data_IF_965626015912
#
_entry.id   IF_965626015912
#
_cell.length_a   1.000
_cell.length_b   1.000
_cell.length_c   1.000
_cell.angle_alpha   90.00
_cell.angle_beta   90.00
_cell.angle_gamma   90.00
#
_symmetry.space_group_name_H-M   'P 1'
#
loop_
_entity.id
_entity.type
_entity.pdbx_description
1 polymer ?
#
# COMPACT_ATOMS: atom_id res chain seq x y z
N UNK A 1 2.47 7.61 -48.74
CA UNK A 1 3.13 6.81 -48.17
C UNK A 1 4.11 7.52 -46.52
N UNK A 2 4.36 8.69 -46.80
CA UNK A 2 5.21 9.33 -45.08
C UNK A 2 4.37 9.67 -44.19
N UNK A 3 3.04 10.39 -44.89
CA UNK A 3 2.05 10.58 -43.83
C UNK A 3 1.37 9.36 -43.19
N UNK A 4 0.88 8.28 -44.12
CA UNK A 4 0.33 7.05 -43.52
C UNK A 4 1.13 6.13 -42.17
N UNK A 5 2.63 6.10 -42.48
CA UNK A 5 3.95 5.63 -41.71
C UNK A 5 3.99 6.86 -40.33
N UNK A 6 3.93 8.08 -40.72
CA UNK A 6 3.64 8.81 -39.32
C UNK A 6 2.73 8.68 -38.42
N UNK A 7 1.45 8.41 -39.19
CA UNK A 7 0.29 8.52 -38.33
C UNK A 7 0.51 6.66 -37.70
N UNK A 8 0.70 5.83 -38.00
CA UNK A 8 0.56 4.80 -37.34
C UNK A 8 1.94 4.43 -36.11
N UNK A 9 3.05 5.52 -36.66
CA UNK A 9 3.72 5.52 -35.27
C UNK A 9 3.07 6.53 -34.44
N UNK A 10 2.23 7.56 -34.50
CA UNK A 10 1.83 8.28 -33.37
C UNK A 10 0.62 7.52 -32.70
N UNK A 11 -0.33 6.57 -33.53
CA UNK A 11 -1.13 5.89 -33.06
C UNK A 11 -0.56 4.48 -32.17
N UNK A 12 0.46 4.33 -32.36
CA UNK A 12 1.86 3.19 -31.68
C UNK A 12 1.80 3.84 -30.34
N UNK A 13 2.54 5.41 -30.36
CA UNK A 13 2.78 5.93 -29.22
C UNK A 13 1.33 6.20 -28.39
N UNK A 14 0.37 6.58 -28.74
CA UNK A 14 -0.83 6.84 -28.34
C UNK A 14 -1.21 5.54 -27.28
N UNK A 15 -1.37 4.79 -28.23
CA UNK A 15 -1.47 3.52 -27.42
C UNK A 15 -0.71 2.94 -26.07
N UNK A 16 0.38 3.11 -26.44
CA UNK A 16 1.73 3.12 -25.54
C UNK A 16 2.00 3.90 -23.97
N UNK A 17 1.71 4.94 -24.31
CA UNK A 17 0.82 6.05 -23.08
C UNK A 17 -0.31 5.40 -22.28
N UNK A 18 -1.10 4.97 -23.05
CA UNK A 18 -2.31 4.54 -22.90
C UNK A 18 -2.43 3.47 -22.19
N UNK A 19 -1.22 2.29 -21.82
CA UNK A 19 -0.90 0.94 -21.61
C UNK A 19 -0.26 1.54 -20.45
N UNK A 20 0.52 2.24 -20.83
CA UNK A 20 1.66 3.13 -19.13
C UNK A 20 0.78 3.96 -18.33
N UNK A 21 0.04 4.72 -18.49
CA UNK A 21 -1.19 5.06 -17.78
C UNK A 21 -1.76 4.15 -16.97
N UNK A 22 -2.34 3.39 -17.45
CA UNK A 22 -3.23 2.17 -17.17
C UNK A 22 -2.54 1.47 -16.56
N UNK A 23 -1.32 0.98 -16.67
CA UNK A 23 -0.30 0.13 -15.28
C UNK A 23 -0.24 0.46 -14.17
N UNK A 24 0.25 2.05 -14.42
CA UNK A 24 0.41 3.19 -13.23
C UNK A 24 -0.74 3.36 -11.99
N UNK A 25 -1.84 3.21 -12.86
CA UNK A 25 -3.06 3.31 -12.20
C UNK A 25 -3.11 2.10 -11.41
N UNK A 26 -3.29 0.62 -11.98
CA UNK A 26 -3.65 0.03 -11.14
C UNK A 26 -2.52 -0.97 -10.26
N UNK A 27 -1.16 -0.47 -10.44
CA UNK A 27 -0.24 -0.80 -9.72
C UNK A 27 -0.28 0.12 -8.10
N UNK A 28 -1.28 1.55 -8.62
CA UNK A 28 -1.47 2.09 -7.09
C UNK A 28 -2.72 1.62 -6.82
N UNK A 29 -3.19 1.59 -7.28
CA UNK A 29 -4.54 0.26 -6.45
C UNK A 29 -4.17 -0.83 -6.11
N UNK A 30 -3.99 -1.82 -6.57
CA UNK A 30 -2.93 -2.52 -6.45
C UNK A 30 -2.54 -2.54 -4.61
N UNK A 31 -1.40 -1.15 -4.23
CA UNK A 31 -0.88 -1.22 -3.52
C UNK A 31 -1.87 -0.94 -2.34
N UNK A 32 -2.59 -0.01 -2.05
CA UNK A 32 -3.81 0.37 -1.37
C UNK A 32 -4.45 -0.80 -0.82
N UNK A 33 -4.78 -2.12 -1.96
CA UNK A 33 -5.59 -2.81 -1.91
C UNK A 33 -5.08 -4.26 -0.62
N UNK A 34 -3.98 -4.47 -1.29
CA UNK A 34 -2.98 -5.22 -0.60
C UNK A 34 -2.45 -4.84 1.16
N UNK A 35 -1.90 -3.53 1.00
CA UNK A 35 -1.73 -2.61 2.34
C UNK A 35 -3.36 -2.92 3.29
N UNK A 36 -4.66 -2.93 2.58
CA UNK A 36 -5.55 -3.27 3.50
C UNK A 36 -5.93 -4.51 3.96
N UNK A 37 -5.70 -5.86 3.01
CA UNK A 37 -5.71 -7.19 3.33
C UNK A 37 -4.63 -7.49 4.24
N UNK A 38 -3.49 -6.67 4.26
CA UNK A 38 -2.41 -7.44 4.99
C UNK A 38 -2.99 -7.27 6.62
N UNK A 39 -3.38 -5.53 7.18
CA UNK A 39 -3.37 -5.06 8.29
C UNK A 39 -4.77 -5.83 8.78
N UNK A 40 -5.55 -6.62 7.68
CA UNK A 40 -7.29 -7.03 8.28
C UNK A 40 -6.72 -8.62 8.45
N UNK A 41 -6.27 -9.31 8.20
CA UNK A 41 -5.00 -10.61 8.04
C UNK A 41 -4.55 -10.42 9.09
N UNK A 42 -3.52 -9.56 9.82
CA UNK A 42 -2.59 -9.35 10.94
C UNK A 42 -3.51 -9.40 12.47
N UNK A 43 -4.63 -8.08 11.69
CA UNK A 43 -5.72 -7.80 13.12
C UNK A 43 -6.81 -9.01 13.56
N UNK A 44 -6.90 -10.13 12.19
CA UNK A 44 -8.09 -11.26 12.41
C UNK A 44 -6.61 -12.01 12.76
N UNK A 45 -5.51 -12.83 12.49
CA UNK A 45 -4.40 -13.35 13.62
C UNK A 45 -4.22 -12.90 14.66
N UNK A 46 -4.40 -11.92 15.08
CA UNK A 46 -3.82 -11.58 16.35
C UNK A 46 -5.42 -10.92 17.15
N UNK A 47 -6.40 -11.82 16.53
CA UNK A 47 -7.31 -11.49 17.82
C UNK A 47 -8.16 -10.23 17.44
N UNK A 48 -8.06 -9.22 16.89
CA UNK A 48 -8.23 -7.94 16.45
C UNK A 48 -9.27 -7.85 16.13
N UNK A 49 -10.28 -7.26 16.00
CA UNK A 49 -11.26 -6.30 15.07
C UNK A 49 -10.62 -4.97 14.70
N UNK A 50 -10.41 -5.36 12.53
CA UNK A 50 -10.20 -4.32 12.51
C UNK A 50 -11.21 -3.04 12.55
N UNK A 51 -10.92 -1.85 12.67
CA UNK A 51 -11.99 -0.71 12.84
C UNK A 51 -11.98 0.63 11.31
N UNK A 52 -10.44 0.94 11.46
CA UNK A 52 -9.84 1.95 10.59
C UNK A 52 -8.54 1.66 10.51
N UNK A 53 -8.04 2.57 9.22
CA UNK A 53 -6.41 2.53 8.98
C UNK A 53 -6.20 3.99 8.22
N UNK A 54 -5.77 4.49 8.31
CA UNK A 54 -5.23 5.91 7.58
C UNK A 54 -3.56 5.61 6.99
N UNK A 55 -3.30 6.15 6.06
CA UNK A 55 -2.44 6.17 5.12
C UNK A 55 -1.72 7.47 5.38
N UNK A 56 -0.93 7.69 6.10
CA UNK A 56 -0.24 9.41 6.88
C UNK A 56 0.82 9.77 4.91
N UNK A 57 0.71 10.70 4.67
CA UNK A 57 1.21 11.40 3.53
C UNK A 57 2.62 11.46 4.10
N UNK A 58 2.80 12.26 4.99
CA UNK A 58 4.53 12.93 5.67
C UNK A 58 4.40 12.01 7.24
N UNK A 59 3.80 12.21 7.48
CA UNK A 59 4.11 11.24 9.38
C UNK A 59 4.29 10.12 8.87
N UNK A 60 5.08 9.23 9.39
CA UNK A 60 5.18 7.90 9.33
C UNK A 60 5.47 7.15 11.04
N UNK A 61 5.15 8.15 11.81
CA UNK A 61 5.32 8.16 13.26
C UNK A 61 6.72 7.67 13.71
N UNK A 62 6.35 6.70 14.83
CA UNK A 62 7.77 5.97 15.26
C UNK A 62 9.35 5.26 14.37
N UNK A 63 8.53 5.21 12.88
CA UNK A 63 9.17 4.67 11.68
C UNK A 63 9.93 5.51 10.99
N UNK A 64 10.97 6.20 12.13
CA UNK A 64 12.22 7.08 11.23
C UNK A 64 13.12 6.73 10.13
N UNK A 65 13.15 5.09 9.85
CA UNK A 65 14.06 5.04 9.65
C UNK A 65 13.52 3.59 8.45
N UNK A 66 12.99 3.70 7.01
CA UNK A 66 12.16 3.28 6.60
C UNK A 66 12.80 2.81 4.91
N UNK A 67 12.62 1.67 4.48
CA UNK A 67 12.80 1.44 3.16
C UNK A 67 12.33 1.88 2.42
N UNK A 68 12.74 2.76 1.02
CA UNK A 68 11.51 3.36 -0.43
C UNK A 68 10.53 2.04 -0.47
N UNK A 69 10.42 0.97 -0.21
CA UNK A 69 9.03 -0.23 -0.60
C UNK A 69 8.81 -0.08 0.60
N UNK A 70 8.67 -0.18 1.51
CA UNK A 70 7.90 -0.21 3.00
C UNK A 70 6.85 1.05 3.44
N UNK A 71 5.50 0.51 3.45
CA UNK A 71 4.53 1.48 3.70
C UNK A 71 4.33 1.04 5.21
N UNK A 72 3.55 2.32 5.64
CA UNK A 72 3.16 2.45 6.77
C UNK A 72 1.55 3.37 6.86
N UNK A 73 1.13 2.76 8.07
CA UNK A 73 -0.82 3.21 8.07
C UNK A 73 -0.32 3.28 9.86
N UNK A 74 -1.41 4.57 10.06
CA UNK A 74 -1.65 4.45 11.12
C UNK A 74 -2.91 3.21 11.69
N UNK A 75 -3.04 2.38 12.24
CA UNK A 75 -4.44 1.84 12.35
C UNK A 75 -5.46 1.82 13.75
N UNK A 76 -6.58 1.31 13.93
CA UNK A 76 -7.33 1.24 15.08
C UNK A 76 -7.97 -0.09 14.85
N UNK A 77 -7.55 -0.79 16.01
CA UNK A 77 -8.34 -2.23 15.97
C UNK A 77 -9.03 -2.46 17.60
N UNK A 78 -10.22 -2.85 17.87
CA UNK A 78 -10.91 -3.66 18.85
C UNK A 78 -10.51 -4.83 19.41
N UNK A 79 -9.74 -4.86 20.66
CA UNK A 79 -9.74 -5.96 21.03
C UNK A 79 -11.58 -7.48 21.40
N UNK A 80 -10.85 -8.27 21.89
CA UNK A 80 -11.68 -9.38 22.28
C UNK A 80 -12.57 -8.74 23.49
N UNK A 81 -12.47 -7.80 24.49
CA UNK A 81 -12.52 -6.95 25.73
C UNK A 81 -13.20 -5.86 24.92
N UNK A 82 -13.41 -5.41 24.15
CA UNK A 82 -14.04 -4.09 23.58
C UNK A 82 -12.81 -3.11 23.42
N UNK A 83 -11.59 -3.50 24.16
CA UNK A 83 -10.80 -1.70 24.36
C UNK A 83 -10.09 -1.88 22.74
N UNK A 84 -9.99 -0.39 22.31
CA UNK A 84 -9.95 0.39 21.04
C UNK A 84 -8.20 0.78 21.82
N UNK A 85 -7.40 0.14 20.93
CA UNK A 85 -6.15 -0.03 20.35
C UNK A 85 -5.85 0.76 18.92
N UNK A 86 -4.96 1.92 19.82
CA UNK A 86 -4.38 2.79 18.47
C UNK A 86 -3.04 2.61 18.38
N UNK A 87 -2.07 1.99 16.57
CA UNK A 87 -0.80 2.48 16.49
C UNK A 87 -0.44 2.73 15.28
N UNK A 88 0.86 2.31 15.11
CA UNK A 88 1.40 2.49 13.75
C UNK A 88 1.96 1.01 13.27
N UNK A 89 1.47 0.24 12.45
CA UNK A 89 1.74 -0.80 11.63
C UNK A 89 3.09 -0.33 10.13
N UNK A 90 3.78 -0.90 10.30
CA UNK A 90 4.62 -1.26 9.41
C UNK A 90 4.75 -2.56 8.49
N UNK A 91 4.40 -2.50 6.70
CA UNK A 91 4.27 -3.10 6.26
C UNK A 91 5.27 -3.23 5.51
N UNK A 92 6.46 -5.15 5.04
CA UNK A 92 6.93 -5.32 4.05
C UNK A 92 8.10 -5.87 4.61
N UNK A 93 8.45 -6.16 3.41
CA UNK A 93 10.25 -6.80 4.14
C UNK A 93 11.23 -5.31 3.48
N UNK A 94 12.24 -5.16 4.46
CA UNK A 94 13.52 -4.53 3.77
C UNK A 94 13.74 -4.33 2.37
N UNK A 95 13.82 -5.63 1.61
CA UNK A 95 14.36 -6.02 -0.07
C UNK A 95 13.08 -6.62 -0.41
N UNK A 96 12.05 -7.49 0.05
CA UNK A 96 10.98 -7.91 -0.89
C UNK A 96 9.42 -6.69 -0.81
N UNK A 97 9.89 -5.31 -0.18
CA UNK A 97 8.80 -4.65 -0.01
C UNK A 97 7.42 -5.58 0.45
N UNK A 98 6.08 -4.77 -0.19
CA UNK A 98 4.61 -5.68 0.15
C UNK A 98 4.61 -6.64 -0.45
N UNK A 99 5.12 -7.62 -1.24
CA UNK A 99 5.72 -8.88 -1.22
C UNK A 99 5.69 -9.67 -0.68
N UNK A 100 6.41 -9.50 0.96
CA UNK A 100 6.59 -9.61 2.23
C UNK A 100 5.23 -9.68 2.96
N UNK A 101 4.78 -10.76 4.04
CA UNK A 101 3.66 -10.69 4.95
C UNK A 101 4.17 -10.08 6.02
N UNK A 102 5.34 -9.44 6.35
CA UNK A 102 6.09 -9.02 7.42
C UNK A 102 4.98 -7.88 7.96
N UNK A 103 4.46 -8.03 8.99
CA UNK A 103 4.21 -6.46 9.63
C UNK A 103 4.35 -6.51 10.86
N UNK A 104 5.48 -4.91 11.08
CA UNK A 104 5.72 -4.46 12.62
C UNK A 104 4.96 -3.49 12.61
N UNK A 105 4.42 -4.29 14.53
CA UNK A 105 3.50 -3.07 14.72
C UNK A 105 4.31 -1.96 16.17
N UNK A 106 3.96 -0.69 16.36
CA UNK A 106 3.72 0.15 17.28
C UNK A 106 3.12 1.13 17.93
N UNK A 107 2.69 0.41 18.99
CA UNK A 107 1.38 1.04 19.85
C UNK A 107 1.44 2.18 20.87
N UNK A 108 0.64 3.26 20.42
CA UNK A 108 0.73 4.80 21.03
C UNK A 108 1.02 4.54 22.44
N UNK A 109 0.33 3.29 23.11
CA UNK A 109 0.63 3.12 24.80
C UNK A 109 0.65 1.79 25.18
#
# INVERSE_FOLDING_TARGET
MFNEVNNLIYLLFGLLIVVAISFAVWSLVWREQRGGELIEQWAQDNGYRFVSRERPAFNKGPFTWNSRYQEVYYVIVVDAEGQQHSGWVKLGGQYSGMHSDQVEVRWDK
#
